data_IF_241960757898
#
_entry.id   IF_241960757898
#
_cell.length_a   1.000
_cell.length_b   1.000
_cell.length_c   1.000
_cell.angle_alpha   90.00
_cell.angle_beta   90.00
_cell.angle_gamma   90.00
#
_symmetry.space_group_name_H-M   'P 1'
#
loop_
_entity.id
_entity.type
_entity.pdbx_description
1 polymer ?
#
# COMPACT_ATOMS: atom_id res chain seq x y z
N UNK A 1 17.70 14.91 1.04
CA UNK A 1 16.45 15.06 0.42
C UNK A 1 15.51 16.04 1.46
N UNK A 2 15.14 17.26 1.33
CA UNK A 2 15.11 18.11 2.40
C UNK A 2 13.55 18.33 3.13
N UNK A 3 13.76 18.04 4.60
CA UNK A 3 12.45 17.56 5.48
C UNK A 3 11.70 18.91 5.41
N UNK A 4 10.84 19.01 4.61
CA UNK A 4 10.05 19.92 4.28
C UNK A 4 8.86 19.60 5.59
N UNK A 5 8.82 20.07 6.39
CA UNK A 5 8.37 19.62 7.81
C UNK A 5 6.75 19.88 6.89
N UNK A 6 5.80 18.79 6.59
CA UNK A 6 4.03 19.03 6.31
C UNK A 6 3.25 18.74 7.05
N UNK A 7 3.00 19.17 8.18
CA UNK A 7 2.01 19.69 8.67
C UNK A 7 0.70 18.35 8.68
N UNK A 8 0.90 17.34 8.87
CA UNK A 8 -0.07 16.18 8.46
C UNK A 8 -1.22 16.31 9.56
N UNK A 9 -2.89 16.63 8.89
CA UNK A 9 -3.93 16.85 9.80
C UNK A 9 -4.72 16.17 8.95
N UNK A 10 -6.01 15.36 9.87
CA UNK A 10 -6.64 14.35 8.95
C UNK A 10 -7.96 15.34 8.90
N UNK A 11 -8.59 15.17 7.63
CA UNK A 11 -9.72 16.44 6.96
C UNK A 11 -10.38 15.35 6.45
N UNK A 12 -11.54 14.54 7.14
CA UNK A 12 -12.39 14.05 6.74
C UNK A 12 -14.12 14.75 5.97
N UNK A 13 -14.77 14.28 5.48
CA UNK A 13 -15.94 15.27 4.94
C UNK A 13 -16.97 14.05 4.90
N UNK A 14 -17.97 13.97 5.73
CA UNK A 14 -18.77 13.08 5.03
C UNK A 14 -18.63 11.22 5.73
N UNK A 15 -18.25 10.60 4.10
CA UNK A 15 -17.51 9.18 4.49
C UNK A 15 -16.27 9.65 3.76
N UNK A 16 -15.69 10.37 3.35
CA UNK A 16 -14.23 10.61 2.18
C UNK A 16 -13.72 11.01 3.42
N UNK A 17 -12.16 10.75 3.02
CA UNK A 17 -11.29 11.08 3.64
C UNK A 17 -10.97 12.08 2.41
N UNK A 18 -10.28 13.61 2.77
CA UNK A 18 -9.54 14.65 2.16
C UNK A 18 -8.38 14.85 2.05
N UNK A 19 -7.55 14.23 2.86
CA UNK A 19 -5.91 14.68 3.76
C UNK A 19 -5.42 13.07 3.65
N UNK A 20 -4.33 12.31 3.45
CA UNK A 20 -3.42 11.36 3.21
C UNK A 20 -2.08 11.64 4.11
N UNK A 21 -1.37 10.81 4.91
CA UNK A 21 -0.53 10.39 5.32
C UNK A 21 0.19 9.93 4.26
N UNK A 22 1.44 10.30 4.07
CA UNK A 22 2.40 9.84 2.85
C UNK A 22 3.83 8.50 3.87
N UNK A 23 3.61 8.56 4.68
CA UNK A 23 4.86 8.12 5.63
C UNK A 23 3.77 6.45 6.25
N UNK A 24 2.75 7.11 6.76
CA UNK A 24 1.06 6.41 6.97
C UNK A 24 0.79 5.21 5.97
N UNK A 25 0.65 5.61 4.53
CA UNK A 25 0.88 4.97 3.46
C UNK A 25 1.75 3.92 3.18
N UNK A 26 3.23 4.52 3.19
CA UNK A 26 4.18 3.82 3.21
C UNK A 26 4.62 2.86 3.82
N UNK A 27 4.43 2.86 5.22
CA UNK A 27 4.66 1.65 6.80
C UNK A 27 3.67 0.71 6.27
N UNK A 28 2.18 1.22 5.91
CA UNK A 28 1.12 0.18 5.65
C UNK A 28 1.90 -0.74 4.80
N UNK A 29 2.08 -0.34 3.39
CA UNK A 29 2.52 -1.13 2.29
C UNK A 29 3.73 -2.44 2.82
N UNK A 30 4.77 -1.28 3.43
CA UNK A 30 5.93 -2.52 4.53
C UNK A 30 5.14 -3.55 5.50
N UNK A 31 3.93 -3.27 5.94
CA UNK A 31 3.72 -4.13 6.99
C UNK A 31 2.88 -5.80 6.19
N UNK A 32 2.19 -4.93 4.94
CA UNK A 32 1.57 -5.99 3.98
C UNK A 32 3.09 -6.78 3.28
N UNK A 33 3.64 -6.48 2.65
CA UNK A 33 5.27 -7.34 2.36
C UNK A 33 5.64 -8.28 3.18
N UNK A 34 6.04 -7.26 4.14
CA UNK A 34 6.57 -8.51 5.36
C UNK A 34 5.34 -9.68 5.93
N UNK A 35 4.11 -9.44 6.14
CA UNK A 35 3.24 -10.34 6.14
C UNK A 35 3.23 -11.71 5.11
N UNK A 36 3.34 -10.87 3.72
CA UNK A 36 2.86 -12.32 2.55
C UNK A 36 4.49 -12.93 2.58
N UNK A 37 5.58 -12.09 2.64
CA UNK A 37 6.45 -12.82 3.32
C UNK A 37 7.21 -13.83 4.20
N UNK A 38 6.29 -13.67 5.05
CA UNK A 38 5.99 -14.57 6.40
C UNK A 38 5.17 -15.40 6.34
N UNK A 39 4.32 -16.06 4.89
CA UNK A 39 3.24 -17.05 4.45
C UNK A 39 4.20 -18.09 3.84
N UNK A 40 5.32 -17.55 3.48
CA UNK A 40 6.10 -18.62 2.35
C UNK A 40 6.04 -17.84 1.01
N UNK A 41 6.34 -19.18 0.07
CA UNK A 41 6.52 -18.94 -1.46
C UNK A 41 5.29 -19.48 -2.27
N UNK A 42 4.61 -18.05 -2.80
CA UNK A 42 3.54 -18.71 -3.66
C UNK A 42 3.62 -19.02 -5.35
N UNK A 43 3.95 -20.00 -5.70
CA UNK A 43 3.93 -20.34 -7.19
C UNK A 43 2.92 -19.75 -8.26
N UNK A 44 3.00 -18.39 -8.10
CA UNK A 44 1.85 -17.30 -8.84
C UNK A 44 2.89 -17.07 -10.67
N UNK A 45 1.91 -16.39 -11.17
CA UNK A 45 2.42 -15.60 -12.50
C UNK A 45 3.59 -15.02 -12.24
N UNK A 46 4.38 -15.46 -13.50
CA UNK A 46 5.92 -14.50 -13.26
C UNK A 46 5.67 -12.95 -13.97
N UNK A 47 4.51 -13.05 -14.75
CA UNK A 47 4.29 -11.58 -15.72
C UNK A 47 2.59 -11.46 -15.43
N UNK A 48 2.41 -9.95 -14.42
CA UNK A 48 0.95 -10.22 -14.17
C UNK A 48 0.37 -8.46 -14.32
N UNK A 49 -0.42 -8.57 -15.51
CA UNK A 49 -0.83 -6.77 -15.53
C UNK A 49 -2.27 -7.18 -14.69
N UNK A 50 -2.18 -5.80 -13.61
CA UNK A 50 -3.29 -5.74 -12.37
C UNK A 50 -4.00 -4.27 -12.69
N UNK A 51 -5.38 -4.44 -13.23
CA UNK A 51 -5.97 -3.08 -13.45
C UNK A 51 -6.72 -2.60 -11.69
N UNK A 52 -5.81 -1.54 -11.18
CA UNK A 52 -6.72 -1.43 -9.93
C UNK A 52 -5.49 -1.98 -8.85
N UNK A 53 -4.25 -1.81 -9.29
CA UNK A 53 -3.45 -1.73 -8.05
C UNK A 53 -2.67 -1.14 -7.32
N UNK A 54 -3.76 0.14 -6.93
CA UNK A 54 -3.44 0.85 -6.11
C UNK A 54 -3.72 1.22 -4.47
N UNK A 55 -4.88 0.19 -4.35
CA UNK A 55 -5.30 0.29 -2.99
C UNK A 55 -6.56 -1.20 -2.79
N UNK A 56 -6.58 -1.36 -1.56
CA UNK A 56 -7.49 -2.54 -1.44
C UNK A 56 -7.34 -3.85 -2.21
N UNK A 57 -8.06 -5.10 -2.26
CA UNK A 57 -7.43 -6.36 -2.81
C UNK A 57 -6.88 -5.84 -4.37
N UNK A 58 -6.72 -5.09 -5.22
CA UNK A 58 -6.03 -5.27 -6.37
C UNK A 58 -4.43 -4.47 -5.84
N UNK A 59 -4.58 -3.79 -4.60
CA UNK A 59 -2.83 -3.35 -4.04
C UNK A 59 -2.43 -4.62 -3.68
N UNK A 60 -3.21 -5.79 -2.91
CA UNK A 60 -3.04 -7.25 -2.03
C UNK A 60 -2.48 -8.04 -3.23
N UNK A 61 -3.13 -8.41 -4.65
CA UNK A 61 -3.13 -8.91 -5.54
C UNK A 61 -1.20 -9.16 -5.86
N UNK A 62 -1.01 -7.62 -5.73
CA UNK A 62 0.40 -6.49 -6.96
C UNK A 62 1.40 -7.30 -5.46
N UNK A 63 1.07 -7.10 -4.51
CA UNK A 63 1.77 -7.19 -3.55
C UNK A 63 2.29 -8.93 -3.41
N UNK A 64 1.07 -9.78 -3.18
CA UNK A 64 1.23 -11.72 -3.14
C UNK A 64 2.21 -11.49 -4.11
N UNK A 65 1.53 -11.10 -5.26
CA UNK A 65 2.02 -11.51 -6.83
C UNK A 65 3.71 -11.06 -6.69
N UNK A 66 4.32 -10.18 -6.26
CA UNK A 66 5.06 -9.73 -5.99
C UNK A 66 6.57 -10.14 -5.27
N UNK A 67 6.32 -10.19 -4.21
CA UNK A 67 7.11 -10.68 -2.81
C UNK A 67 6.45 -11.50 -2.04
#
# INVERSE_FOLDING_TARGET
MSDTMVKITEKLKGNVARSVNPEGCRQEILNQIAYVQGKGHYEGAKKALIIGGSSSYGLASRITAAF
#
